data_IF_233650801040
#
_entry.id   IF_233650801040
#
_cell.length_a   1.000
_cell.length_b   1.000
_cell.length_c   1.000
_cell.angle_alpha   90.00
_cell.angle_beta   90.00
_cell.angle_gamma   90.00
#
_symmetry.space_group_name_H-M   'P 1'
#
loop_
_entity.id
_entity.type
_entity.pdbx_description
1 polymer ?
#
# COMPACT_ATOMS: atom_id res chain seq x y z
N UNK A 1 -1.09 -25.72 -12.98
CA UNK A 1 -0.41 -25.12 -12.28
C UNK A 1 -1.16 -24.32 -10.81
N UNK A 2 -1.18 -24.41 -9.50
CA UNK A 2 -2.20 -24.23 -9.06
C UNK A 2 -2.54 -22.94 -8.57
N UNK A 3 -3.47 -22.37 -8.86
CA UNK A 3 -4.28 -20.74 -8.34
C UNK A 3 -4.23 -20.97 -6.61
N UNK A 4 -3.20 -20.40 -6.05
CA UNK A 4 -3.37 -19.86 -4.97
C UNK A 4 -4.05 -18.75 -4.41
N UNK A 5 -5.23 -18.72 -5.36
CA UNK A 5 -6.04 -17.45 -4.84
C UNK A 5 -6.69 -17.70 -3.69
N UNK A 6 -6.53 -16.87 -2.79
CA UNK A 6 -7.22 -16.77 -1.22
C UNK A 6 -8.51 -15.85 -1.45
N UNK A 7 -9.50 -16.91 -2.38
CA UNK A 7 -11.06 -16.01 -2.11
C UNK A 7 -11.14 -15.81 -0.66
N UNK A 8 -11.34 -14.61 0.10
CA UNK A 8 -12.06 -14.23 1.03
C UNK A 8 -13.75 -14.13 0.85
N UNK A 9 -14.33 -15.09 0.84
CA UNK A 9 -16.05 -15.07 0.82
C UNK A 9 -16.20 -14.43 2.04
N UNK A 10 -16.13 -13.10 2.18
CA UNK A 10 -17.40 -12.26 2.91
C UNK A 10 -18.52 -11.96 1.65
N UNK A 11 -19.74 -12.40 1.79
CA UNK A 11 -20.44 -11.73 0.63
C UNK A 11 -20.57 -9.93 0.36
N UNK A 12 -19.75 -9.00 -0.71
CA UNK A 12 -20.54 -7.68 -0.33
C UNK A 12 -21.99 -6.75 0.02
N UNK A 13 -21.90 -6.47 1.43
CA UNK A 13 -22.98 -5.62 1.44
C UNK A 13 -23.25 -4.10 0.86
N UNK A 14 -24.07 -4.32 0.35
CA UNK A 14 -24.32 -2.85 -0.36
C UNK A 14 -23.90 -1.97 -0.32
N UNK A 15 -24.75 -2.23 1.67
CA UNK A 15 -24.68 -0.56 2.14
C UNK A 15 -23.51 -0.01 2.83
N UNK A 16 -22.60 -0.97 2.84
CA UNK A 16 -21.39 -0.59 3.33
C UNK A 16 -20.03 -0.35 2.39
N UNK A 17 -20.19 -0.63 1.29
CA UNK A 17 -19.32 -0.23 0.48
C UNK A 17 -18.80 -1.32 0.18
N UNK A 18 -17.27 -1.25 -0.72
CA UNK A 18 -16.54 -2.35 -1.50
C UNK A 18 -16.22 -3.42 -0.34
N UNK A 19 -16.12 -4.32 -0.21
CA UNK A 19 -15.17 -5.64 0.88
C UNK A 19 -13.54 -4.73 1.07
N UNK A 20 -13.56 -4.63 1.83
CA UNK A 20 -11.96 -3.95 2.44
C UNK A 20 -11.24 -5.25 2.98
N UNK A 21 -10.06 -5.12 2.49
CA UNK A 21 -9.49 -6.14 3.27
C UNK A 21 -7.96 -5.37 3.00
N UNK A 22 -7.44 -5.62 4.68
CA UNK A 22 -6.38 -4.42 5.29
C UNK A 22 -4.98 -5.50 5.40
N UNK A 23 -4.10 -4.71 4.56
CA UNK A 23 -2.87 -5.43 4.64
C UNK A 23 -1.90 -4.62 5.56
N UNK A 24 -0.75 -4.82 6.64
CA UNK A 24 -0.06 -3.96 6.74
C UNK A 24 1.12 -4.68 5.87
N UNK A 25 1.95 -3.33 5.79
CA UNK A 25 2.78 -3.62 4.72
C UNK A 25 4.70 -3.65 5.91
N UNK A 26 5.18 -4.49 6.18
CA UNK A 26 6.14 -4.42 6.95
C UNK A 26 7.57 -5.03 6.03
N UNK A 27 8.74 -4.56 7.10
CA UNK A 27 9.58 -4.89 6.48
C UNK A 27 11.13 -3.55 6.67
N UNK A 28 12.54 -4.24 6.22
CA UNK A 28 13.64 -3.35 6.73
C UNK A 28 13.71 -1.99 5.76
N UNK A 29 14.15 -0.94 6.29
CA UNK A 29 14.89 0.54 5.24
C UNK A 29 15.31 -0.28 4.18
N UNK A 30 14.72 0.52 2.91
CA UNK A 30 15.09 0.57 1.72
C UNK A 30 14.95 -1.30 1.06
N UNK A 31 14.19 -1.60 1.60
CA UNK A 31 13.83 -3.60 1.30
C UNK A 31 12.38 -3.25 0.02
N UNK A 32 11.90 -2.15 -0.34
CA UNK A 32 11.45 -1.80 -1.30
C UNK A 32 9.49 -1.52 -0.67
N UNK A 33 9.53 -1.35 0.40
CA UNK A 33 8.21 -1.25 0.19
C UNK A 33 7.25 -0.37 0.18
N UNK A 34 7.91 1.14 -0.25
CA UNK A 34 6.92 2.21 -0.53
C UNK A 34 7.19 2.42 -2.58
N UNK A 35 7.91 1.68 -2.53
CA UNK A 35 7.79 1.23 -4.56
C UNK A 35 7.27 0.39 -4.86
N UNK A 36 7.23 -1.04 -3.96
CA UNK A 36 5.77 -1.88 -4.07
C UNK A 36 4.58 -1.37 -3.92
N UNK A 37 4.01 -0.87 -3.13
CA UNK A 37 2.40 0.17 -2.72
C UNK A 37 2.39 0.43 -3.78
N UNK A 38 3.55 2.01 -4.37
CA UNK A 38 3.30 2.46 -5.53
C UNK A 38 3.02 2.32 -6.91
N UNK A 39 3.68 0.91 -7.07
CA UNK A 39 3.63 0.04 -8.46
C UNK A 39 1.78 -0.48 -8.12
N UNK A 40 1.81 -1.59 -7.29
CA UNK A 40 -0.08 -1.96 -6.91
C UNK A 40 -0.77 -1.11 -7.10
N UNK A 41 -0.53 -0.14 -6.03
CA UNK A 41 -1.94 1.49 -6.32
C UNK A 41 -1.68 2.11 -7.55
N UNK A 42 -0.61 1.96 -8.66
CA UNK A 42 -1.27 3.14 -9.85
C UNK A 42 -0.69 2.03 -10.93
N UNK A 43 -0.42 0.48 -11.02
CA UNK A 43 -0.14 -0.30 -12.07
C UNK A 43 0.85 0.23 -12.92
N UNK A 44 1.54 1.21 -12.51
CA UNK A 44 2.64 1.45 -12.99
C UNK A 44 3.94 1.08 -12.52
N UNK A 45 5.15 0.63 -13.06
CA UNK A 45 6.48 -0.04 -13.07
C UNK A 45 7.19 1.14 -12.51
N UNK A 46 8.54 0.54 -11.66
CA UNK A 46 8.97 2.04 -11.23
C UNK A 46 10.39 1.54 -12.43
N UNK A 47 10.90 3.33 -12.46
CA UNK A 47 12.00 3.57 -13.33
C UNK A 47 13.64 3.58 -13.10
N UNK A 48 13.28 2.70 -11.62
CA UNK A 48 14.66 2.72 -11.07
C UNK A 48 15.20 4.33 -10.08
N UNK A 49 14.31 4.89 -10.72
CA UNK A 49 14.36 6.45 -10.18
C UNK A 49 13.48 7.03 -8.49
N UNK A 50 13.07 5.78 -8.21
CA UNK A 50 11.51 6.16 -7.28
C UNK A 50 10.55 6.37 -8.03
N UNK A 51 10.08 6.89 -9.23
CA UNK A 51 9.33 7.19 -9.65
C UNK A 51 7.71 6.27 -9.46
N UNK A 52 7.80 5.13 -8.49
CA UNK A 52 6.64 4.40 -8.36
C UNK A 52 6.34 4.84 -7.06
N UNK A 53 7.51 5.42 -6.02
CA UNK A 53 7.24 5.85 -4.70
C UNK A 53 6.74 7.01 -4.51
N UNK A 54 7.13 7.88 -5.55
CA UNK A 54 6.91 9.06 -5.13
C UNK A 54 5.59 9.30 -5.74
N UNK A 55 4.33 8.56 -6.30
CA UNK A 55 3.12 8.65 -6.50
C UNK A 55 2.54 8.50 -4.60
N UNK A 56 3.22 7.83 -3.55
CA UNK A 56 2.76 7.71 -2.51
C UNK A 56 2.66 8.69 -1.50
N UNK A 57 3.99 9.54 -1.69
CA UNK A 57 4.60 10.65 -0.60
C UNK A 57 3.49 11.88 -0.90
N UNK A 58 3.43 11.80 0.43
CA UNK A 58 2.45 12.72 1.25
C UNK A 58 3.21 13.89 1.39
N UNK A 59 4.22 14.38 2.30
CA UNK A 59 5.24 15.23 2.37
C UNK A 59 6.10 15.94 1.86
N UNK A 60 6.62 16.97 1.27
CA UNK A 60 7.48 17.63 0.73
C UNK A 60 8.94 16.85 0.94
N UNK A 61 9.42 16.81 2.84
CA UNK A 61 10.42 16.01 3.13
C UNK A 61 10.73 14.50 2.61
N UNK A 62 9.84 14.07 2.21
CA UNK A 62 9.74 12.62 1.70
C UNK A 62 10.30 12.31 0.19
N UNK A 63 9.84 13.71 -0.33
CA UNK A 63 10.23 13.43 -1.69
C UNK A 63 11.43 14.27 -2.04
N UNK A 64 11.92 14.92 -1.23
CA UNK A 64 13.64 15.40 -1.04
C UNK A 64 14.63 14.76 -0.72
N UNK A 65 14.06 13.62 0.52
CA UNK A 65 14.86 12.11 1.05
C UNK A 65 14.57 11.04 0.30
N UNK A 66 13.81 11.06 -0.34
CA UNK A 66 13.61 9.70 -0.98
C UNK A 66 12.84 8.75 -0.21
N UNK A 67 12.15 9.03 1.19
CA UNK A 67 11.99 7.77 1.92
C UNK A 67 10.63 8.47 2.88
N UNK A 68 9.55 7.54 3.07
CA UNK A 68 8.45 7.68 3.37
C UNK A 68 8.84 7.73 5.07
N UNK A 69 8.02 8.56 5.52
CA UNK A 69 8.02 9.21 7.10
C UNK A 69 7.07 8.97 8.46
N UNK A 70 6.26 8.31 7.66
CA UNK A 70 4.44 8.12 8.82
C UNK A 70 4.14 7.14 8.15
N UNK A 71 3.20 7.05 8.93
CA UNK A 71 2.09 5.88 8.44
C UNK A 71 0.78 6.21 7.46
N UNK A 72 0.73 5.48 6.56
CA UNK A 72 0.21 5.70 5.71
C UNK A 72 -0.90 4.68 4.84
N UNK A 73 -2.11 5.29 4.22
CA UNK A 73 -2.76 4.13 3.79
C UNK A 73 -3.07 4.34 2.35
N UNK A 74 -2.96 3.25 1.50
CA UNK A 74 -3.06 3.38 -0.09
C UNK A 74 -4.22 1.87 -0.39
N UNK A 75 -4.70 2.74 -1.84
CA UNK A 75 -5.48 1.57 -1.73
C UNK A 75 -5.31 1.09 -3.73
N UNK A 76 -5.68 -0.33 -3.30
CA UNK A 76 -6.13 -0.99 -5.17
C UNK A 76 -7.27 -1.59 -5.14
N UNK A 77 -8.22 -1.45 -6.02
CA UNK A 77 -9.50 -1.91 -6.18
C UNK A 77 -9.22 -2.95 -7.02
N UNK A 78 -10.43 -3.93 -7.17
CA UNK A 78 -10.90 -4.93 -8.02
C UNK A 78 -12.06 -4.38 -8.58
N UNK A 79 -12.54 -5.02 -9.60
CA UNK A 79 -13.89 -4.90 -10.30
C UNK A 79 -14.42 -6.41 -10.25
N UNK A 80 -15.65 -6.22 -10.74
CA UNK A 80 -16.71 -7.72 -10.30
C UNK A 80 -15.97 -8.98 -11.20
N UNK A 81 -15.22 -8.60 -11.81
CA UNK A 81 -14.24 -9.76 -13.06
C UNK A 81 -12.93 -9.96 -12.22
N UNK A 82 -12.50 -9.06 -10.88
CA UNK A 82 -11.38 -9.23 -10.49
C UNK A 82 -10.61 -8.86 -10.95
N UNK A 83 -11.11 -7.64 -12.18
CA UNK A 83 -9.52 -6.96 -12.48
C UNK A 83 -9.14 -5.53 -12.05
N UNK A 84 -7.66 -5.15 -11.71
CA UNK A 84 -7.10 -4.46 -10.89
C UNK A 84 -7.53 -3.05 -10.96
N UNK A 85 -8.33 -1.54 -10.66
CA UNK A 85 -8.70 -0.83 -10.87
C UNK A 85 -7.40 -0.04 -9.87
N UNK A 86 -6.67 0.77 -10.87
CA UNK A 86 -5.44 1.32 -9.87
C UNK A 86 -5.98 2.80 -9.90
N UNK A 87 -4.92 3.55 -8.87
CA UNK A 87 -5.17 4.90 -9.08
C UNK A 87 -4.01 5.63 -10.18
N UNK A 88 -4.54 6.16 -10.99
CA UNK A 88 -3.28 6.44 -12.32
C UNK A 88 -2.80 7.95 -11.42
N UNK A 89 -2.20 7.85 -10.49
CA UNK A 89 -2.01 9.24 -10.18
C UNK A 89 -0.17 9.71 -10.79
N UNK A 90 -0.08 10.73 -10.93
CA UNK A 90 1.17 11.54 -10.55
C UNK A 90 2.05 11.65 -9.12
N UNK A 91 2.87 11.85 -9.31
CA UNK A 91 4.20 11.92 -7.81
C UNK A 91 3.71 13.32 -7.36
N UNK A 92 3.53 14.29 -8.37
CA UNK A 92 3.58 15.40 -8.19
C UNK A 92 1.93 16.44 -8.25
N UNK A 93 1.16 15.12 -8.23
CA UNK A 93 -0.23 15.53 -8.10
C UNK A 93 -0.66 15.99 -6.90
N UNK A 94 -1.77 17.02 -7.09
CA UNK A 94 -2.56 17.89 -6.02
C UNK A 94 -2.91 17.09 -4.80
N UNK A 95 -3.04 17.19 -3.64
CA UNK A 95 -3.68 16.95 -2.84
C UNK A 95 -5.88 16.28 -3.41
N UNK A 96 -5.97 17.31 -4.03
CA UNK A 96 -7.65 17.03 -4.43
C UNK A 96 -7.42 16.16 -6.08
N UNK A 97 -5.97 16.07 -6.37
CA UNK A 97 -6.23 15.17 -7.11
C UNK A 97 -6.28 13.32 -7.03
N UNK A 98 -5.26 13.72 -5.45
CA UNK A 98 -5.40 12.09 -5.08
C UNK A 98 -7.04 11.64 -4.16
N UNK A 99 -6.70 12.89 -3.79
CA UNK A 99 -8.51 12.28 -3.10
C UNK A 99 -9.46 12.06 -4.06
N UNK A 100 -9.58 12.80 -5.66
CA UNK A 100 -10.35 12.55 -6.61
C UNK A 100 -9.75 10.79 -7.15
N UNK A 101 -8.68 10.87 -6.96
CA UNK A 101 -8.23 9.18 -7.69
C UNK A 101 -8.75 7.77 -6.38
N UNK A 102 -9.04 8.63 -5.20
CA UNK A 102 -9.34 7.33 -4.14
C UNK A 102 -10.90 6.70 -3.95
N UNK A 103 -11.36 8.37 -4.72
CA UNK A 103 -13.39 8.08 -4.53
C UNK A 103 -12.89 7.49 -5.77
N UNK A 104 -12.64 7.42 -6.94
CA UNK A 104 -12.86 6.95 -8.46
C UNK A 104 -12.55 5.13 -8.47
N UNK A 105 -11.22 4.77 -7.46
CA UNK A 105 -11.13 3.40 -7.48
C UNK A 105 -11.66 2.99 -6.32
N UNK A 106 -12.56 3.19 -5.44
CA UNK A 106 -13.66 3.00 -4.37
C UNK A 106 -14.65 2.86 -5.36
N UNK A 107 -15.44 3.59 -6.32
CA UNK A 107 -16.54 4.09 -7.46
C UNK A 107 -16.77 3.12 -7.80
N UNK A 108 -15.41 2.22 -8.33
CA UNK A 108 -15.28 1.52 -9.93
C UNK A 108 -14.99 -0.50 -9.40
N UNK A 109 -15.00 -0.16 -7.73
CA UNK A 109 -14.58 -1.50 -7.37
C UNK A 109 -15.76 -2.55 -6.46
N UNK A 110 -15.86 -3.95 -6.54
CA UNK A 110 -16.66 -4.24 -5.76
C UNK A 110 -15.76 -4.78 -4.81
N UNK A 111 -14.31 -4.77 -5.00
CA UNK A 111 -13.43 -4.63 -3.46
C UNK A 111 -12.16 -4.22 -3.46
N UNK A 112 -11.71 -4.28 -2.25
CA UNK A 112 -10.56 -3.09 -2.56
C UNK A 112 -9.43 -4.12 -1.48
N UNK A 113 -8.23 -3.82 -1.99
CA UNK A 113 -6.82 -3.61 -0.53
C UNK A 113 -6.39 -2.48 0.10
N UNK A 114 -6.65 -2.43 0.91
CA UNK A 114 -6.14 -1.23 1.46
C UNK A 114 -4.72 -1.22 2.35
N UNK A 115 -3.41 -0.82 2.07
CA UNK A 115 -1.87 -1.11 2.12
C UNK A 115 -2.05 -0.09 3.13
N UNK A 116 -1.75 -0.56 3.98
CA UNK A 116 -0.83 0.14 5.54
C UNK A 116 0.77 0.47 5.28
N UNK A 117 0.97 1.70 5.11
CA UNK A 117 2.78 1.19 5.02
C UNK A 117 2.83 1.84 6.26
N UNK A 118 3.90 1.12 6.94
CA UNK A 118 4.50 1.47 7.44
C UNK A 118 5.81 2.37 7.72
N UNK A 119 6.66 3.33 7.67
CA UNK A 119 7.89 3.92 7.52
C UNK A 119 9.07 3.19 8.32
N UNK A 120 9.47 2.37 7.52
CA UNK A 120 10.37 1.66 7.70
C UNK A 120 11.59 2.37 8.87
N UNK A 121 11.57 2.40 9.99
CA UNK A 121 12.69 2.45 10.95
C UNK A 121 12.57 1.75 12.12
N UNK A 122 13.84 0.77 12.70
CA UNK A 122 14.04 0.16 13.49
C UNK A 122 13.19 0.55 15.02
N UNK A 123 13.82 1.90 15.48
CA UNK A 123 13.14 2.21 16.39
C UNK A 123 11.45 2.36 16.71
N UNK A 124 10.84 2.58 15.67
CA UNK A 124 8.91 2.39 16.18
C UNK A 124 8.52 1.37 16.05
N UNK A 125 9.18 0.02 16.58
CA UNK A 125 8.40 -1.32 16.85
C UNK A 125 6.75 -1.07 17.80
N UNK A 126 7.20 -0.49 18.74
CA UNK A 126 6.39 -0.15 19.49
C UNK A 126 5.51 0.75 19.49
N UNK A 127 5.87 1.53 18.67
CA UNK A 127 4.95 2.60 17.94
C UNK A 127 3.82 2.44 16.94
N UNK A 128 4.43 1.87 16.06
CA UNK A 128 3.75 0.80 15.07
C UNK A 128 3.05 0.11 15.06
N UNK A 129 2.98 -1.14 16.62
CA UNK A 129 2.30 -1.71 17.06
C UNK A 129 1.10 -1.54 17.51
N UNK A 130 0.67 0.07 18.42
CA UNK A 130 -0.08 0.41 18.86
C UNK A 130 -0.80 1.18 17.53
N UNK A 131 -0.19 1.91 16.63
CA UNK A 131 -0.82 2.33 15.29
C UNK A 131 -1.47 1.21 14.51
N UNK A 132 -0.34 0.13 14.26
CA UNK A 132 -1.43 -0.97 13.62
C UNK A 132 -2.70 -1.67 14.26
N UNK A 133 -2.84 -1.43 15.33
CA UNK A 133 -3.86 -1.89 16.04
C UNK A 133 -5.19 -0.94 15.88
N UNK A 134 -4.85 0.40 16.09
CA UNK A 134 -5.40 0.95 15.62
C UNK A 134 -5.85 1.15 14.00
N UNK A 135 -5.66 0.49 13.03
CA UNK A 135 -5.95 0.25 11.66
C UNK A 135 -6.46 -0.77 11.39
N UNK A 136 -6.45 -1.90 12.77
CA UNK A 136 -7.32 -3.28 12.06
C UNK A 136 -6.95 -4.13 10.88
N UNK A 137 -5.89 -4.60 10.84
CA UNK A 137 -4.95 -5.16 9.55
C UNK A 137 -5.42 -6.68 9.39
N UNK A 138 -5.77 -7.14 8.63
CA UNK A 138 -6.17 -8.51 8.13
C UNK A 138 -5.26 -9.23 8.22
N UNK A 139 -4.56 -8.80 7.22
CA UNK A 139 -2.77 -9.23 7.03
C UNK A 139 -1.72 -8.81 7.32
N UNK A 140 -0.39 -9.23 7.48
CA UNK A 140 0.46 -8.81 7.50
C UNK A 140 1.36 -9.37 6.04
N UNK A 141 2.21 -8.23 5.48
CA UNK A 141 2.65 -8.50 3.85
C UNK A 141 4.44 -8.29 4.19
N UNK A 142 5.46 -8.96 4.31
CA UNK A 142 6.64 -9.32 4.91
C UNK A 142 7.44 -8.99 3.22
N UNK A 143 8.14 -7.95 2.88
CA UNK A 143 8.93 -7.53 2.22
C UNK A 143 10.48 -7.19 2.69
N UNK A 144 11.02 -8.14 1.75
CA UNK A 144 12.33 -8.53 2.12
C UNK A 144 13.13 -8.23 0.80
N UNK A 145 14.16 -6.93 1.29
CA UNK A 145 15.49 -6.70 -0.07
C UNK A 145 16.40 -7.59 -0.23
N UNK A 146 16.13 -8.60 -1.18
CA UNK A 146 17.02 -9.85 -1.66
C UNK A 146 18.50 -9.77 -1.57
N UNK A 147 19.36 -8.72 -1.77
CA UNK A 147 20.49 -7.85 -1.37
C UNK A 147 20.71 -7.53 0.02
N UNK A 148 19.43 -7.57 0.82
CA UNK A 148 20.25 -7.45 2.09
C UNK A 148 19.92 -8.67 3.44
N UNK A 149 20.16 -10.02 2.87
CA UNK A 149 19.60 -10.84 3.30
C UNK A 149 18.72 -10.78 4.80
N UNK A 150 18.77 -11.50 5.46
CA UNK A 150 17.60 -11.44 7.44
C UNK A 150 18.09 -10.23 7.65
N UNK A 151 17.68 -9.01 7.43
CA UNK A 151 18.13 -8.20 8.90
C UNK A 151 17.05 -8.49 10.34
N UNK A 152 17.91 -7.85 11.09
CA UNK A 152 17.67 -7.71 12.42
C UNK A 152 15.77 -7.09 12.45
N UNK A 153 14.76 -6.46 11.79
CA UNK A 153 13.72 -6.39 11.62
C UNK A 153 12.94 -7.66 10.95
N UNK A 154 13.47 -8.49 10.45
CA UNK A 154 13.01 -9.63 9.35
C UNK A 154 13.16 -10.55 10.53
N UNK A 155 14.05 -10.77 11.19
CA UNK A 155 13.90 -11.80 12.43
C UNK A 155 12.96 -11.99 13.63
#
# INVERSE_FOLDING_TARGET
VNNNMVVVDTLPDPARGPLDVRVAVIGNVDSGKSTMIGILTSGKLDDGRGSARSRIFRHDHERENGRTSCLSQHIMGFNEKFDPVHQPISGNASSKQKTRAWQAVVKNSSSVITFIDLAGHEKYLKTTISGLTGCFPDFAMIICGANMGASKMTK
#
